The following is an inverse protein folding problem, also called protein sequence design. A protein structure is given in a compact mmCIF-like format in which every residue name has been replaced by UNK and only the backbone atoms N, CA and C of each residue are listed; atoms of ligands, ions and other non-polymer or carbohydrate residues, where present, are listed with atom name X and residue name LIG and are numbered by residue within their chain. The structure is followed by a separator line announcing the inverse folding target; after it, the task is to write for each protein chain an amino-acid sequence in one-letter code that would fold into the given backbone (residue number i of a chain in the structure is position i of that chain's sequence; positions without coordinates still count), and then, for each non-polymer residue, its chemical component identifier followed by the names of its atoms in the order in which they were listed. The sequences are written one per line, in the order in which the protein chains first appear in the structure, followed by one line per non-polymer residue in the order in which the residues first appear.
data_IF_463421761067
#
_entry.id   IF_463421761067
#
_cell.length_a   1.000
_cell.length_b   1.000
_cell.length_c   1.000
_cell.angle_alpha   90.00
_cell.angle_beta   90.00
_cell.angle_gamma   90.00
#
_symmetry.space_group_name_H-M   'P 1'
#
loop_
_entity.id
_entity.type
_entity.pdbx_description
1 polymer ?
#
# COMPACT_ATOMS: atom_id res chain seq x y z
N UNK A 1 -23.92 -0.17 -5.35
CA UNK A 1 -23.04 -0.23 -3.84
C UNK A 1 -23.76 1.23 -3.56
N UNK A 2 -23.90 0.74 -2.12
CA UNK A 2 -23.61 2.67 -1.35
C UNK A 2 -22.36 2.94 -1.19
N UNK A 3 -22.01 4.02 -1.22
CA UNK A 3 -21.05 4.49 -0.33
C UNK A 3 -21.60 5.00 0.89
N UNK A 4 -20.60 4.78 2.07
CA UNK A 4 -20.32 5.13 3.39
C UNK A 4 -19.45 5.74 4.07
N UNK A 5 -19.52 6.92 4.62
CA UNK A 5 -18.40 7.51 5.59
C UNK A 5 -18.34 7.06 6.66
N UNK A 6 -16.84 7.18 7.06
CA UNK A 6 -16.13 6.14 9.01
C UNK A 6 -15.78 7.43 9.11
N UNK A 7 -16.19 7.69 10.19
CA UNK A 7 -15.12 8.64 11.29
C UNK A 7 -14.85 8.30 12.40
N UNK A 8 -14.65 7.02 12.71
CA UNK A 8 -14.15 6.08 13.95
C UNK A 8 -12.59 6.30 14.15
N UNK A 9 -11.85 6.87 13.74
CA UNK A 9 -10.30 6.88 13.91
C UNK A 9 -9.81 5.76 13.39
N UNK A 10 -10.70 4.47 13.04
CA UNK A 10 -9.92 3.33 13.04
C UNK A 10 -9.96 2.87 11.39
N UNK A 11 -9.21 3.94 10.71
CA UNK A 11 -9.17 3.15 9.20
C UNK A 11 -8.36 2.05 8.90
N UNK A 12 -7.42 2.02 9.56
CA UNK A 12 -6.66 0.72 9.12
C UNK A 12 -7.09 -0.75 9.86
N UNK A 13 -7.92 -0.71 10.77
CA UNK A 13 -8.25 -1.82 11.14
C UNK A 13 -9.87 -2.71 9.49
N UNK A 14 -10.03 -1.52 9.12
CA UNK A 14 -11.03 -1.57 8.05
C UNK A 14 -10.38 -2.19 6.74
N UNK A 15 -9.41 -0.93 6.61
CA UNK A 15 -8.20 -1.11 5.46
C UNK A 15 -7.79 -2.50 5.61
N UNK A 16 -7.07 -2.81 6.46
CA UNK A 16 -6.83 -4.23 6.52
C UNK A 16 -7.51 -5.22 6.47
N UNK A 17 -8.48 -5.34 6.95
CA UNK A 17 -9.82 -6.42 7.20
C UNK A 17 -10.17 -6.52 5.27
N UNK A 18 -10.82 -4.97 5.31
CA UNK A 18 -11.22 -5.21 4.03
C UNK A 18 -10.33 -6.06 2.61
N UNK A 19 -8.91 -5.40 3.04
CA UNK A 19 -7.92 -6.21 1.87
C UNK A 19 -7.86 -7.33 1.83
N UNK A 20 -8.04 -8.18 3.36
CA UNK A 20 -7.58 -9.31 3.78
C UNK A 20 -9.08 -10.11 2.82
N UNK A 21 -9.96 -9.56 3.04
CA UNK A 21 -11.33 -10.17 2.63
C UNK A 21 -11.57 -10.31 1.43
N UNK A 22 -10.49 -9.31 0.26
CA UNK A 22 -10.76 -9.20 -1.21
C UNK A 22 -10.33 -10.17 -1.36
N UNK A 23 -11.49 -11.10 -2.39
CA UNK A 23 -11.08 -12.28 -3.50
C UNK A 23 -10.36 -12.29 -4.51
N UNK A 24 -10.35 -11.07 -5.17
CA UNK A 24 -9.89 -10.53 -6.75
C UNK A 24 -8.76 -9.57 -6.22
N UNK A 25 -8.16 -8.98 -7.36
CA UNK A 25 -6.65 -8.27 -7.49
C UNK A 25 -7.41 -6.90 -6.30
N UNK A 26 -6.53 -6.10 -5.34
CA UNK A 26 -6.17 -5.50 -4.67
C UNK A 26 -5.06 -4.52 -5.79
N UNK A 27 -5.41 -2.94 -5.80
CA UNK A 27 -4.55 -2.26 -6.43
C UNK A 27 -4.92 -0.89 -5.41
N UNK A 28 -3.76 -0.84 -4.89
CA UNK A 28 -3.44 0.31 -3.98
C UNK A 28 -2.29 1.31 -4.63
N UNK A 29 -2.36 2.53 -4.31
CA UNK A 29 -1.69 3.69 -4.31
C UNK A 29 -1.38 4.99 -3.46
N UNK A 30 0.17 4.64 -2.92
CA UNK A 30 0.04 5.18 -1.79
C UNK A 30 0.96 5.85 -1.63
N UNK A 31 1.32 7.19 -1.15
CA UNK A 31 2.31 8.24 -1.80
C UNK A 31 3.82 7.44 -1.18
N UNK A 32 3.68 7.46 0.14
CA UNK A 32 5.25 7.10 0.96
C UNK A 32 4.63 5.28 1.72
N UNK A 33 5.81 4.79 1.28
CA UNK A 33 5.33 3.12 2.28
C UNK A 33 6.05 2.90 3.38
N UNK A 34 5.40 3.11 4.51
CA UNK A 34 6.33 2.79 5.55
C UNK A 34 6.85 1.46 6.03
N UNK A 35 7.77 1.11 7.22
CA UNK A 35 8.29 -0.30 7.38
C UNK A 35 7.16 -1.02 7.61
N UNK A 36 6.29 -1.04 8.40
CA UNK A 36 5.44 -1.48 8.57
C UNK A 36 3.94 -1.60 7.87
N UNK A 37 4.33 -1.10 6.47
CA UNK A 37 2.92 -0.81 5.27
C UNK A 37 2.40 -2.77 5.23
N UNK A 38 3.34 -3.26 5.13
CA UNK A 38 3.18 -4.47 5.07
C UNK A 38 2.46 -5.28 5.95
N UNK A 39 1.98 -5.08 7.37
CA UNK A 39 1.25 -5.68 8.07
C UNK A 39 0.06 -4.67 7.92
N UNK A 40 0.24 -3.48 7.51
CA UNK A 40 -1.35 -2.94 7.86
C UNK A 40 -2.03 -2.77 6.34
N UNK A 41 -1.34 -3.17 5.06
CA UNK A 41 -1.83 -3.34 4.42
C UNK A 41 -0.86 -4.72 3.22
N UNK A 42 -2.20 -5.79 3.72
CA UNK A 42 -1.23 -6.93 3.48
C UNK A 42 -1.71 -7.47 1.96
N UNK A 43 -1.85 -7.08 0.88
CA UNK A 43 -1.03 -7.44 -0.51
C UNK A 43 -0.48 -8.61 -0.57
N UNK A 44 -0.98 -9.27 -1.33
CA UNK A 44 -0.51 -10.56 -1.75
C UNK A 44 -0.11 -10.69 -3.46
N UNK A 45 -0.10 -12.39 -3.72
CA UNK A 45 0.28 -12.31 -5.09
C UNK A 45 -0.44 -12.05 -5.70
N UNK A 46 -0.25 -11.16 -6.96
CA UNK A 46 -0.99 -10.82 -8.05
C UNK A 46 -1.35 -9.36 -7.81
N UNK A 47 -1.47 -8.94 -6.65
CA UNK A 47 -2.02 -7.55 -6.07
C UNK A 47 -0.78 -6.12 -6.96
N UNK A 48 -1.33 -5.33 -6.85
CA UNK A 48 -0.63 -4.23 -7.52
C UNK A 48 -0.83 -2.55 -6.10
N UNK A 49 0.92 -2.43 -6.06
CA UNK A 49 1.22 -1.23 -5.44
C UNK A 49 1.76 -0.12 -6.62
N UNK A 50 1.46 1.01 -6.43
CA UNK A 50 1.72 2.17 -7.24
C UNK A 50 2.02 3.30 -5.64
N UNK A 51 3.95 3.58 -6.14
CA UNK A 51 4.26 4.20 -4.70
C UNK A 51 5.30 4.89 -5.41
N UNK A 52 5.74 6.27 -4.51
CA UNK A 52 7.21 6.95 -4.37
C UNK A 52 8.14 5.97 -4.48
N UNK A 53 8.81 5.28 -5.49
CA UNK A 53 9.99 4.52 -5.09
C UNK A 53 11.17 5.18 -5.24
N UNK A 54 11.00 6.09 -5.81
CA UNK A 54 12.61 7.06 -6.09
C UNK A 54 13.58 7.29 -5.40
N UNK A 55 14.86 6.66 -5.86
CA UNK A 55 16.16 6.63 -4.97
C UNK A 55 16.40 7.62 -3.70
N UNK A 56 15.91 8.63 -4.01
CA UNK A 56 15.25 10.13 -3.42
C UNK A 56 14.80 10.01 -2.32
N UNK A 57 13.64 9.25 -2.83
CA UNK A 57 12.52 9.16 -1.53
C UNK A 57 12.72 7.99 -0.63
N UNK A 58 13.47 6.80 -1.20
CA UNK A 58 14.20 6.01 -0.21
C UNK A 58 15.32 6.15 0.78
N UNK A 59 16.40 7.02 0.20
CA UNK A 59 17.28 7.88 0.86
C UNK A 59 17.11 8.79 1.81
N UNK A 60 16.00 9.44 1.47
CA UNK A 60 15.47 10.39 2.76
C UNK A 60 14.14 9.78 3.29
N UNK A 61 14.13 8.32 3.16
CA UNK A 61 13.37 7.81 4.63
C UNK A 61 11.75 7.90 4.12
N UNK A 62 11.40 7.99 3.06
CA UNK A 62 9.88 8.28 2.71
C UNK A 62 9.28 7.27 2.46
N UNK A 63 10.16 6.67 1.73
CA UNK A 63 9.76 5.18 1.12
C UNK A 63 10.37 3.84 1.68
N UNK A 64 10.14 3.02 2.35
CA UNK A 64 10.90 1.82 3.22
C UNK A 64 11.08 0.69 2.17
N UNK A 65 12.15 1.09 1.31
CA UNK A 65 12.78 -0.07 0.50
C UNK A 65 12.91 -1.71 1.31
N UNK A 66 13.12 -2.12 2.78
CA UNK A 66 12.40 -2.96 3.67
C UNK A 66 10.98 -3.19 3.28
N UNK A 67 10.13 -2.58 2.71
CA UNK A 67 8.81 -2.47 2.70
C UNK A 67 8.50 -3.22 1.40
N UNK A 68 9.43 -2.12 0.66
CA UNK A 68 9.12 -2.74 -1.09
C UNK A 68 9.71 -4.48 -1.38
N UNK A 69 10.75 -4.62 -0.66
CA UNK A 69 11.16 -6.26 -0.69
C UNK A 69 10.06 -7.27 -0.04
N UNK A 70 9.28 -6.88 1.51
CA UNK A 70 8.67 -7.58 1.62
C UNK A 70 7.51 -7.85 0.55
N UNK A 71 7.24 -6.69 0.19
CA UNK A 71 5.62 -7.04 -1.02
C UNK A 71 6.35 -7.70 -2.43
N UNK A 72 7.88 -7.19 -3.15
CA UNK A 72 7.91 -7.93 -3.80
C UNK A 72 8.01 -9.73 -3.62
N UNK A 73 9.00 -9.80 -2.62
CA UNK A 73 8.74 -11.36 -2.19
C UNK A 73 7.42 -12.34 -1.92
N UNK A 74 6.36 -11.38 -1.34
CA UNK A 74 4.82 -11.68 -1.99
C UNK A 74 4.25 -11.63 -3.35
N UNK A 75 5.30 -11.84 -4.47
CA UNK A 75 5.02 -10.67 -5.41
C UNK A 75 4.15 -10.47 -5.62
N UNK A 76 3.99 -9.06 -5.27
CA UNK A 76 3.01 -7.93 -5.40
C UNK A 76 3.87 -7.18 -6.55
N UNK A 77 2.92 -6.84 -7.48
CA UNK A 77 3.85 -6.05 -8.49
C UNK A 77 4.30 -4.49 -8.19
N UNK A 78 4.93 -4.11 -8.02
CA UNK A 78 5.38 -2.63 -7.26
C UNK A 78 5.57 -1.84 -8.56
N UNK A 79 4.39 -0.91 -8.69
CA UNK A 79 5.47 0.46 -9.73
C UNK A 79 6.07 1.58 -8.98
N UNK A 80 6.40 2.46 -9.96
CA UNK A 80 7.47 3.48 -9.41
C UNK A 80 6.34 4.76 -10.06
N UNK A 81 6.01 5.41 -9.65
CA UNK A 81 5.75 6.75 -9.66
C UNK A 81 6.43 8.08 -8.65
N UNK A 82 6.86 8.83 -9.75
CA UNK A 82 7.17 10.11 -8.97
C UNK A 82 6.45 11.03 -8.43
N UNK A 83 6.63 11.75 -7.27
CA UNK A 83 5.82 12.90 -7.03
C UNK A 83 4.10 12.23 -6.45
N UNK A 84 3.76 10.64 -6.61
CA UNK A 84 2.65 10.35 -5.68
C UNK A 84 2.42 10.68 -4.79
N UNK A 85 1.12 11.28 -4.34
CA UNK A 85 0.59 11.98 -3.52
C UNK A 85 -1.11 11.27 -2.90
N UNK A 86 -1.14 9.66 -3.57
CA UNK A 86 -2.51 9.61 -3.24
C UNK A 86 -2.73 8.47 -2.29
N UNK A 87 -3.32 8.28 -1.62
CA UNK A 87 -3.65 7.16 -0.16
C UNK A 87 -5.41 6.92 -0.67
N UNK A 88 -4.98 5.67 -1.71
CA UNK A 88 -6.28 4.74 -2.29
C UNK A 88 -5.85 3.16 -2.25
N UNK A 89 -6.27 2.84 -1.72
CA UNK A 89 -6.22 1.15 -1.80
C UNK A 89 -8.11 0.69 -2.03
#
# INVERSE_FOLDING_TARGET
MATRFFGDAKPWVRITKRVEETKGRVVAAIAYVAKDAPDLLPLKEGDILVCDAEDASIKAGRTSAKALWKYHKRKVTIYKHRGLHAKVV
#
